data_IF_061975371543
#
_entry.id   IF_061975371543
#
_cell.length_a   1.000
_cell.length_b   1.000
_cell.length_c   1.000
_cell.angle_alpha   90.00
_cell.angle_beta   90.00
_cell.angle_gamma   90.00
#
_symmetry.space_group_name_H-M   'P 1'
#
loop_
_entity.id
_entity.type
_entity.pdbx_description
1 polymer ?
#
# COMPACT_ATOMS: atom_id res chain seq x y z
N UNK A 1 51.41 -19.15 -6.09
CA UNK A 1 51.42 -17.50 -5.64
C UNK A 1 49.96 -17.25 -5.33
N UNK A 2 49.80 -16.90 -4.43
CA UNK A 2 48.14 -16.30 -4.40
C UNK A 2 48.16 -14.65 -4.56
N UNK A 3 47.94 -14.03 -5.54
CA UNK A 3 47.84 -12.49 -5.69
C UNK A 3 47.04 -12.20 -4.56
N UNK A 4 47.74 -11.68 -3.31
CA UNK A 4 46.92 -10.79 -2.34
C UNK A 4 46.13 -9.59 -2.87
N UNK A 5 44.74 -9.63 -3.01
CA UNK A 5 43.97 -8.42 -3.35
C UNK A 5 44.55 -6.92 -2.67
N UNK A 6 44.81 -6.14 -3.88
CA UNK A 6 45.16 -4.91 -3.47
C UNK A 6 44.07 -4.06 -2.66
N UNK A 7 44.13 -3.50 -1.28
CA UNK A 7 43.08 -3.19 -1.07
C UNK A 7 41.83 -2.03 -1.48
N UNK A 8 42.87 -1.29 -2.58
CA UNK A 8 41.95 -0.75 -3.39
C UNK A 8 41.13 -1.02 -4.53
N UNK A 9 41.28 -2.67 -4.71
CA UNK A 9 40.83 -3.39 -5.64
C UNK A 9 39.89 -4.16 -4.80
N UNK A 10 39.78 -4.40 -3.95
CA UNK A 10 38.64 -4.88 -2.88
C UNK A 10 37.90 -3.98 -2.42
N UNK A 11 38.02 -2.44 -2.52
CA UNK A 11 36.97 -1.42 -1.90
C UNK A 11 36.53 -1.50 -3.60
N UNK A 12 37.00 -1.48 -4.68
CA UNK A 12 36.51 -0.93 -5.69
C UNK A 12 35.56 -1.93 -6.14
N UNK A 13 35.84 -3.44 -5.95
CA UNK A 13 34.65 -4.23 -6.04
C UNK A 13 33.56 -4.17 -5.03
N UNK A 14 33.68 -4.25 -3.87
CA UNK A 14 32.61 -3.89 -2.82
C UNK A 14 31.80 -2.48 -3.35
N UNK A 15 32.49 -1.05 -3.97
CA UNK A 15 31.60 -0.08 -3.81
C UNK A 15 30.66 -0.65 -5.20
N UNK A 16 31.15 -1.29 -6.27
CA UNK A 16 30.51 -1.58 -7.23
C UNK A 16 29.52 -2.50 -7.41
N UNK A 17 29.41 -3.87 -6.39
CA UNK A 17 28.59 -4.33 -5.81
C UNK A 17 27.82 -3.86 -4.82
N UNK A 18 28.02 -2.54 -4.30
CA UNK A 18 27.40 -2.15 -3.50
C UNK A 18 26.06 -1.60 -4.64
N UNK A 19 26.82 -0.74 -5.71
CA UNK A 19 26.17 0.36 -6.15
C UNK A 19 25.00 -0.76 -6.96
N UNK A 20 25.13 -1.88 -7.65
CA UNK A 20 24.65 -3.10 -8.40
C UNK A 20 23.41 -3.45 -7.96
N UNK A 21 23.24 -3.60 -6.54
CA UNK A 21 22.35 -4.26 -5.72
C UNK A 21 21.64 -2.97 -4.93
N UNK A 22 22.40 -2.00 -4.72
CA UNK A 22 21.47 -0.47 -4.49
C UNK A 22 20.73 -0.11 -5.38
N UNK A 23 21.29 -0.53 -6.70
CA UNK A 23 20.14 0.19 -7.86
C UNK A 23 19.46 -0.70 -8.34
N UNK A 24 19.65 -2.24 -8.59
CA UNK A 24 18.57 -3.23 -8.13
C UNK A 24 17.47 -2.99 -7.35
N UNK A 25 17.59 -2.90 -5.97
CA UNK A 25 16.45 -2.53 -5.20
C UNK A 25 15.90 -1.43 -5.22
N UNK A 26 16.57 -0.16 -5.09
CA UNK A 26 15.93 0.50 -5.70
C UNK A 26 14.69 0.73 -7.12
N UNK A 27 15.42 0.32 -8.00
CA UNK A 27 14.61 -0.23 -9.26
C UNK A 27 13.32 -0.60 -8.49
N UNK A 28 13.58 -1.99 -7.96
CA UNK A 28 12.82 -2.93 -7.50
C UNK A 28 11.53 -1.98 -6.87
N UNK A 29 11.89 -1.32 -5.49
CA UNK A 29 11.30 -0.60 -5.24
C UNK A 29 9.83 0.79 -6.04
N UNK A 30 10.69 1.36 -6.71
CA UNK A 30 10.03 2.19 -7.58
C UNK A 30 9.00 1.34 -8.88
N UNK A 31 9.54 0.19 -9.08
CA UNK A 31 8.60 -0.47 -10.32
C UNK A 31 7.59 -0.99 -8.92
N UNK A 32 7.52 -1.71 -7.85
CA UNK A 32 6.79 -1.87 -7.06
C UNK A 32 5.28 -0.58 -6.65
N UNK A 33 6.08 0.57 -6.51
CA UNK A 33 5.29 1.48 -6.38
C UNK A 33 4.48 2.06 -7.60
N UNK A 34 5.10 2.03 -8.58
CA UNK A 34 4.00 1.93 -9.84
C UNK A 34 3.64 1.14 -10.13
N UNK A 35 3.46 -0.30 -9.84
CA UNK A 35 2.46 -1.39 -10.14
C UNK A 35 1.49 -1.65 -9.00
N UNK A 36 1.44 -0.93 -7.72
CA UNK A 36 0.87 -1.10 -6.71
C UNK A 36 -0.51 -0.13 -6.95
N UNK A 37 -1.39 -1.13 -7.00
CA UNK A 37 -2.77 -0.12 -7.34
C UNK A 37 -3.46 -0.18 -5.74
N UNK A 38 -2.98 0.25 -4.79
CA UNK A 38 -3.20 0.20 -3.41
C UNK A 38 -3.49 1.81 -3.38
N UNK A 39 -4.51 2.04 -3.15
CA UNK A 39 -5.12 3.02 -2.81
C UNK A 39 -5.69 3.82 -1.51
N UNK A 40 -4.62 5.20 -1.47
CA UNK A 40 -5.10 5.16 0.56
C UNK A 40 -6.37 6.00 1.06
N UNK A 41 -7.39 5.17 1.66
CA UNK A 41 -7.87 5.93 2.24
C UNK A 41 -9.16 5.35 3.06
N UNK A 42 -10.21 5.58 3.39
CA UNK A 42 -11.18 5.07 4.22
C UNK A 42 -12.35 4.31 3.30
N UNK A 43 -12.33 2.89 3.86
CA UNK A 43 -13.28 2.40 3.32
C UNK A 43 -14.23 1.75 4.10
N UNK A 44 -15.20 0.78 3.80
CA UNK A 44 -16.55 0.49 4.23
C UNK A 44 -16.85 -1.13 3.76
N UNK A 45 -17.03 -2.04 4.15
CA UNK A 45 -17.17 -3.47 3.89
C UNK A 45 -18.73 -3.72 3.82
N UNK A 46 -19.72 -4.36 3.48
CA UNK A 46 -21.17 -4.48 2.78
C UNK A 46 -21.11 -6.01 2.90
N UNK A 47 -21.65 -6.69 4.14
CA UNK A 47 -21.83 -8.00 3.86
C UNK A 47 -23.67 -8.05 4.02
N UNK A 48 -24.07 -9.43 3.19
CA UNK A 48 -25.38 -9.97 2.85
C UNK A 48 -25.39 -10.35 4.21
N UNK A 49 -26.54 -10.62 5.01
CA UNK A 49 -26.65 -11.56 5.98
C UNK A 49 -27.63 -12.86 5.08
N UNK A 50 -27.50 -13.67 5.70
CA UNK A 50 -28.32 -14.54 5.38
C UNK A 50 -29.88 -14.26 6.43
N UNK A 51 -30.95 -15.66 5.65
CA UNK A 51 -31.89 -15.31 6.53
C UNK A 51 -31.93 -15.83 7.52
N UNK A 52 -31.24 -16.44 7.95
CA UNK A 52 -30.91 -17.46 9.48
C UNK A 52 -29.71 -16.61 10.57
N UNK A 53 -28.91 -15.41 9.67
CA UNK A 53 -27.99 -14.72 10.71
C UNK A 53 -28.97 -13.59 11.16
N UNK A 54 -28.46 -13.70 12.37
CA UNK A 54 -29.11 -12.33 13.46
C UNK A 54 -27.96 -11.39 13.44
N UNK A 55 -28.65 -9.86 13.25
CA UNK A 55 -27.54 -9.12 12.75
C UNK A 55 -27.58 -8.43 14.13
N UNK A 56 -26.20 -7.80 14.45
CA UNK A 56 -26.21 -7.42 16.26
C UNK A 56 -27.22 -6.59 16.45
N UNK A 57 -27.93 -6.49 17.41
CA UNK A 57 -28.69 -6.12 17.64
C UNK A 57 -28.41 -4.56 18.18
N UNK A 58 -27.48 -4.37 18.58
CA UNK A 58 -26.97 -2.86 18.81
C UNK A 58 -26.52 -1.82 17.51
N UNK A 59 -26.90 -2.78 16.50
CA UNK A 59 -27.07 -2.19 14.93
C UNK A 59 -27.93 -1.18 14.74
N UNK A 60 -27.96 -0.15 14.47
CA UNK A 60 -29.06 0.61 13.73
C UNK A 60 -29.89 0.03 12.62
N UNK A 61 -31.09 -0.69 12.91
CA UNK A 61 -31.70 -1.13 11.17
C UNK A 61 -32.28 0.34 10.52
N UNK A 62 -32.12 0.24 8.97
CA UNK A 62 -32.61 1.65 8.63
C UNK A 62 -33.26 0.46 6.94
N UNK A 63 -34.19 1.29 6.72
CA UNK A 63 -34.54 1.32 4.95
C UNK A 63 -33.64 2.09 4.10
N UNK A 64 -33.12 1.15 3.01
CA UNK A 64 -32.74 2.03 2.00
C UNK A 64 -33.05 3.18 1.57
N UNK A 65 -34.65 3.36 1.57
CA UNK A 65 -34.96 4.64 1.24
C UNK A 65 -34.74 5.76 2.16
N UNK A 66 -34.33 5.49 3.31
CA UNK A 66 -34.36 6.73 4.47
C UNK A 66 -32.78 6.97 4.64
N UNK A 67 -31.91 6.48 3.61
CA UNK A 67 -30.49 6.88 4.16
C UNK A 67 -30.80 8.11 2.68
N UNK A 68 -29.51 9.02 2.83
CA UNK A 68 -29.37 10.23 1.97
C UNK A 68 -29.22 9.79 0.88
N UNK A 69 -28.93 10.80 -0.07
CA UNK A 69 -28.83 10.48 -1.85
C UNK A 69 -27.41 10.21 -1.76
N UNK A 70 -26.60 10.50 -1.05
CA UNK A 70 -25.22 10.36 -0.61
C UNK A 70 -24.85 9.07 -0.65
N UNK A 71 -25.42 8.15 0.27
CA UNK A 71 -25.22 7.28 1.28
C UNK A 71 -25.96 6.22 0.38
N UNK A 72 -26.51 6.54 -0.35
CA UNK A 72 -27.61 5.80 -1.20
C UNK A 72 -26.53 5.15 -2.61
N UNK A 73 -26.18 6.41 -2.86
CA UNK A 73 -24.78 6.04 -4.40
C UNK A 73 -24.00 4.75 -3.71
N UNK A 74 -22.85 5.53 -2.42
CA UNK A 74 -21.95 4.51 -2.16
C UNK A 74 -22.30 3.43 -1.84
N UNK A 75 -23.66 3.14 -1.05
CA UNK A 75 -23.90 1.62 -0.62
C UNK A 75 -24.45 0.76 -1.94
N UNK A 76 -24.72 1.74 -2.88
CA UNK A 76 -24.82 0.52 -4.35
C UNK A 76 -23.64 0.36 -4.49
N UNK A 77 -22.78 1.39 -5.34
CA UNK A 77 -21.28 1.67 -5.51
C UNK A 77 -20.94 0.20 -4.59
N UNK A 78 -20.49 0.26 -3.32
CA UNK A 78 -19.55 -0.78 -3.04
C UNK A 78 -20.28 -2.59 -3.05
N UNK A 79 -22.14 -2.03 -3.12
CA UNK A 79 -22.81 -3.84 -3.73
C UNK A 79 -22.16 -4.24 -4.72
N UNK A 80 -22.15 -3.20 -5.66
CA UNK A 80 -21.45 -3.26 -7.03
C UNK A 80 -20.13 -3.94 -7.53
N UNK A 81 -19.01 -3.52 -6.63
CA UNK A 81 -18.16 -3.45 -7.02
C UNK A 81 -17.34 -4.68 -6.76
N UNK A 82 -16.21 -4.99 -7.53
CA UNK A 82 -15.97 -6.43 -7.56
C UNK A 82 -14.49 -6.59 -6.14
N UNK A 83 -14.40 -5.11 -5.93
CA UNK A 83 -13.41 -4.59 -5.08
C UNK A 83 -13.94 -3.61 -4.07
N UNK A 84 -13.32 -3.72 -2.54
CA UNK A 84 -14.24 -2.27 -1.59
C UNK A 84 -13.73 -0.95 -1.97
N UNK A 85 -14.49 -0.15 -2.48
CA UNK A 85 -13.99 1.13 -3.09
C UNK A 85 -13.24 1.82 -1.60
N UNK A 86 -12.27 2.75 -1.71
CA UNK A 86 -12.18 3.56 -1.03
C UNK A 86 -12.26 5.14 -0.97
N UNK A 87 -12.34 5.61 -0.48
CA UNK A 87 -12.86 6.96 -0.65
C UNK A 87 -11.85 7.90 0.13
N UNK A 88 -11.76 9.56 -0.13
CA UNK A 88 -10.71 10.44 0.50
C UNK A 88 -11.50 11.08 1.56
N UNK A 89 -13.02 10.78 1.82
CA UNK A 89 -14.04 11.76 2.47
C UNK A 89 -14.30 10.54 3.67
N UNK A 90 -14.29 10.72 4.46
CA UNK A 90 -15.10 9.91 5.82
C UNK A 90 -16.42 10.15 5.58
N UNK A 91 -16.84 11.40 5.83
CA UNK A 91 -18.17 11.80 6.05
C UNK A 91 -19.28 11.21 5.33
N UNK A 92 -19.27 10.79 4.29
CA UNK A 92 -20.51 9.85 3.89
C UNK A 92 -20.67 8.27 4.30
N UNK A 93 -19.27 7.57 4.65
CA UNK A 93 -19.25 7.05 5.34
C UNK A 93 -20.04 6.79 6.48
N UNK A 94 -19.42 7.79 7.54
CA UNK A 94 -19.82 7.93 8.57
C UNK A 94 -21.48 7.70 8.82
N UNK A 95 -22.38 8.46 7.92
CA UNK A 95 -23.42 8.03 8.07
C UNK A 95 -24.40 6.17 7.34
N UNK A 96 -23.54 5.87 6.58
CA UNK A 96 -23.02 4.20 6.74
C UNK A 96 -22.59 3.14 7.79
N UNK A 97 -21.97 3.84 8.72
CA UNK A 97 -21.10 2.39 9.22
C UNK A 97 -21.85 2.49 10.57
N UNK A 98 -21.77 0.71 10.55
CA UNK A 98 -22.46 0.07 11.62
C UNK A 98 -24.12 -0.12 11.84
N UNK A 99 -24.51 -0.17 10.16
CA UNK A 99 -26.32 -0.49 10.18
C UNK A 99 -26.54 -1.31 9.81
N UNK A 100 -27.83 -1.45 10.41
CA UNK A 100 -28.31 -2.97 8.72
C UNK A 100 -29.05 -2.58 8.27
N UNK A 101 -28.77 -2.21 6.63
CA UNK A 101 -29.95 -1.41 5.67
C UNK A 101 -30.65 -2.61 5.02
N UNK A 102 -31.85 -2.24 4.90
CA UNK A 102 -32.81 -3.34 4.22
C UNK A 102 -33.07 -3.01 2.60
N UNK A 103 -32.20 -3.35 1.60
CA UNK A 103 -32.44 -3.67 0.29
C UNK A 103 -32.94 -4.19 -0.32
N UNK A 104 -33.73 -4.33 -1.65
CA UNK A 104 -34.44 -4.98 -2.57
C UNK A 104 -34.94 -6.92 -1.97
N UNK A 105 -35.67 -6.31 -0.55
CA UNK A 105 -35.87 -7.69 0.25
C UNK A 105 -34.47 -8.62 0.93
N UNK A 106 -33.31 -8.27 0.79
CA UNK A 106 -32.15 -8.24 1.51
C UNK A 106 -31.73 -7.49 2.76
N UNK A 107 -31.16 -8.05 3.85
CA UNK A 107 -30.51 -7.24 4.81
C UNK A 107 -28.90 -7.13 4.42
N UNK A 108 -28.49 -6.50 4.93
CA UNK A 108 -27.23 -5.74 4.08
C UNK A 108 -26.42 -5.09 5.79
N UNK A 109 -25.29 -5.89 6.26
CA UNK A 109 -24.66 -5.04 7.44
C UNK A 109 -23.41 -4.34 7.15
N UNK A 110 -23.28 -3.50 7.63
CA UNK A 110 -22.05 -2.15 7.36
C UNK A 110 -20.93 -2.18 8.19
N UNK A 111 -19.65 -2.86 7.83
CA UNK A 111 -18.85 -3.04 8.97
C UNK A 111 -18.45 -1.61 9.26
N UNK A 112 -17.27 -1.44 10.51
CA UNK A 112 -16.99 -0.38 10.63
C UNK A 112 -15.91 0.02 9.59
N UNK A 113 -15.51 1.64 9.58
CA UNK A 113 -14.78 1.95 9.07
C UNK A 113 -13.12 1.79 9.02
N UNK A 114 -12.44 1.21 7.84
CA UNK A 114 -11.34 0.67 8.02
C UNK A 114 -10.56 1.97 7.37
N UNK A 115 -9.34 2.37 7.90
CA UNK A 115 -8.72 2.60 6.90
C UNK A 115 -7.25 1.88 6.40
N UNK A 116 -7.08 1.94 4.68
CA UNK A 116 -5.89 1.62 3.97
C UNK A 116 -4.73 1.97 4.28
N UNK A 117 -4.08 2.10 4.57
CA UNK A 117 -2.55 2.81 5.20
C UNK A 117 -1.78 2.00 3.84
N UNK A 118 -1.88 2.36 2.50
CA UNK A 118 -0.45 2.14 1.50
C UNK A 118 0.61 2.31 1.72
N UNK A 119 1.31 1.54 3.24
CA UNK A 119 2.56 2.40 2.87
C UNK A 119 3.44 0.97 2.39
N UNK A 120 3.66 1.39 1.23
CA UNK A 120 3.88 0.15 0.43
C UNK A 120 5.39 0.11 0.57
N UNK A 121 5.84 -1.56 0.47
CA UNK A 121 7.29 -1.66 1.14
C UNK A 121 8.12 -1.25 -0.06
N UNK A 122 7.80 -0.79 -1.29
CA UNK A 122 8.30 -0.38 -2.22
C UNK A 122 9.03 1.30 -2.15
N UNK A 123 8.16 1.74 -1.11
CA UNK A 123 9.13 3.16 -0.57
C UNK A 123 10.34 2.52 -0.12
N UNK A 124 10.37 1.79 1.00
CA UNK A 124 11.44 1.09 1.84
C UNK A 124 12.52 0.85 1.22
N UNK A 125 12.18 -0.17 -0.14
CA UNK A 125 13.12 -0.61 -0.78
C UNK A 125 13.76 0.60 -1.98
N UNK A 126 12.77 1.62 -2.43
CA UNK A 126 12.95 2.54 -3.29
C UNK A 126 14.06 3.55 -2.30
N UNK A 127 14.25 3.78 -1.82
CA UNK A 127 14.53 4.71 -0.19
C UNK A 127 16.63 4.00 -0.16
N UNK A 128 16.34 2.70 0.03
CA UNK A 128 17.50 1.73 0.98
C UNK A 128 18.22 1.59 0.43
N UNK A 129 17.43 1.19 -1.36
CA UNK A 129 18.44 1.25 -2.78
C UNK A 129 18.77 2.08 -3.34
N UNK A 130 18.50 3.40 -2.68
CA UNK A 130 19.07 5.02 -3.70
C UNK A 130 20.14 4.93 -2.71
N UNK A 131 20.02 4.76 -0.96
CA UNK A 131 21.21 5.13 -0.35
C UNK A 131 22.24 4.29 -0.71
N UNK A 132 22.16 2.47 -0.66
CA UNK A 132 22.93 1.89 -1.03
C UNK A 132 24.01 2.29 -1.81
N UNK A 133 23.11 2.65 -3.17
CA UNK A 133 23.48 2.85 -4.39
C UNK A 133 24.59 4.26 -4.39
N UNK A 134 24.27 5.14 -3.88
CA UNK A 134 25.06 6.09 -3.63
C UNK A 134 26.45 6.29 -2.11
N UNK A 135 26.36 5.26 -1.57
CA UNK A 135 27.31 4.54 -0.76
C UNK A 135 28.36 4.17 -1.64
N UNK A 136 27.94 2.85 -2.11
CA UNK A 136 28.47 2.11 -3.50
C UNK A 136 29.54 2.83 -4.18
N UNK A 137 28.79 4.05 -5.03
CA UNK A 137 29.29 5.00 -5.80
C UNK A 137 30.37 5.80 -5.56
N UNK A 138 30.14 6.35 -4.11
CA UNK A 138 31.38 7.04 -3.64
C UNK A 138 32.62 5.94 -3.27
N UNK A 139 32.07 5.01 -2.93
CA UNK A 139 33.25 4.44 -2.32
C UNK A 139 34.26 3.80 -4.09
N UNK A 140 33.81 3.11 -4.58
CA UNK A 140 34.10 2.96 -6.15
C UNK A 140 34.80 4.42 -6.87
N UNK A 141 34.36 5.24 -6.56
CA UNK A 141 34.81 5.99 -7.59
C UNK A 141 35.79 6.93 -6.30
N UNK A 142 35.91 7.08 -5.14
CA UNK A 142 37.22 7.22 -4.01
C UNK A 142 38.41 6.20 -4.46
N UNK A 143 38.17 4.95 -4.24
CA UNK A 143 39.28 3.93 -4.35
C UNK A 143 39.40 4.19 -6.11
N UNK A 144 38.74 4.63 -7.08
CA UNK A 144 39.21 4.85 -8.82
C UNK A 144 40.01 6.45 -8.74
N UNK A 145 39.95 7.01 -7.86
CA UNK A 145 40.42 8.47 -7.87
C UNK A 145 41.75 8.35 -7.23
N UNK A 146 42.03 7.30 -6.41
CA UNK A 146 42.75 7.09 -5.42
C UNK A 146 44.14 6.44 -6.00
N UNK A 147 43.24 5.20 -6.78
CA UNK A 147 44.14 4.46 -7.70
C UNK A 147 44.85 5.43 -8.87
N UNK A 148 44.16 6.56 -9.57
CA UNK A 148 44.61 7.13 -10.67
C UNK A 148 45.75 7.86 -10.24
N UNK A 149 45.57 8.38 -8.85
CA UNK A 149 46.70 9.82 -8.41
C UNK A 149 48.12 8.71 -7.62
N UNK A 150 48.43 7.09 -7.68
CA UNK A 150 49.38 6.50 -7.42
C UNK A 150 49.85 6.02 -8.28
#
# INVERSE_FOLDING_TARGET
MSAVPSVSGVALAVGLFALVCGGTLGAYGVYQQTTDTCESGTGLTVHRLAANETADPALERVAYENLSAAEQEVFREILTAETTPVYQQSGVLDGLTRKVVTYRGGRYETSRQFESDCFGAGETYAFLGGVVALLGGLVAGGAYGWRRRR
#
